data_IF_818076612812
#
_entry.id   IF_818076612812
#
_cell.length_a   1.000
_cell.length_b   1.000
_cell.length_c   1.000
_cell.angle_alpha   90.00
_cell.angle_beta   90.00
_cell.angle_gamma   90.00
#
_symmetry.space_group_name_H-M   'P 1'
#
loop_
_entity.id
_entity.type
_entity.pdbx_description
1 polymer ?
#
# COMPACT_ATOMS: atom_id res chain seq x y z
N UNK A 1 -22.05 -48.38 -3.94
CA UNK A 1 -22.55 -47.49 -3.58
C UNK A 1 -21.19 -46.16 -3.36
N UNK A 2 -20.91 -45.20 -3.89
CA UNK A 2 -19.71 -44.02 -3.97
C UNK A 2 -20.02 -43.76 -2.85
N UNK A 3 -18.82 -43.28 -2.28
CA UNK A 3 -18.61 -42.32 -0.54
C UNK A 3 -18.89 -40.67 -1.03
N UNK A 4 -19.99 -40.57 0.18
CA UNK A 4 -20.41 -39.22 0.03
C UNK A 4 -19.01 -38.17 0.19
N UNK A 5 -19.10 -37.17 -0.64
CA UNK A 5 -18.23 -36.26 -0.79
C UNK A 5 -18.70 -35.31 0.62
N UNK A 6 -17.89 -34.96 1.53
CA UNK A 6 -17.80 -34.14 2.32
C UNK A 6 -17.50 -32.90 2.11
N UNK A 7 -18.87 -31.99 2.13
CA UNK A 7 -18.93 -30.23 1.97
C UNK A 7 -18.14 -29.63 3.25
N UNK A 8 -16.66 -29.08 3.10
CA UNK A 8 -16.16 -28.16 3.85
C UNK A 8 -16.03 -26.51 3.45
N UNK A 9 -17.67 -26.17 3.17
CA UNK A 9 -17.54 -25.13 2.58
C UNK A 9 -18.28 -24.52 4.06
N UNK A 10 -17.07 -24.02 5.18
CA UNK A 10 -17.12 -23.44 6.38
C UNK A 10 -16.68 -21.73 5.85
N UNK A 11 -17.69 -21.05 6.02
CA UNK A 11 -17.57 -19.01 5.76
C UNK A 11 -16.09 -19.01 6.91
N UNK A 12 -15.83 -19.54 7.65
CA UNK A 12 -14.89 -19.37 8.31
C UNK A 12 -13.37 -20.14 8.21
N UNK A 13 -13.69 -20.83 7.33
CA UNK A 13 -12.23 -21.54 6.43
C UNK A 13 -11.84 -20.36 5.28
N UNK A 14 -12.82 -19.73 4.58
CA UNK A 14 -12.55 -18.92 3.29
C UNK A 14 -12.04 -17.83 3.66
N UNK A 15 -12.73 -17.21 4.79
CA UNK A 15 -12.47 -15.94 5.44
C UNK A 15 -10.70 -15.86 5.88
N UNK A 16 -10.82 -17.23 6.55
CA UNK A 16 -9.10 -17.26 7.34
C UNK A 16 -8.21 -17.74 6.38
N UNK A 17 -8.34 -17.91 4.88
CA UNK A 17 -8.01 -18.58 3.50
C UNK A 17 -7.76 -17.19 2.85
N UNK A 18 -8.47 -16.41 2.89
CA UNK A 18 -8.72 -15.06 2.29
C UNK A 18 -7.47 -14.31 3.41
N UNK A 19 -7.35 -14.00 4.61
CA UNK A 19 -6.70 -13.41 5.50
C UNK A 19 -4.93 -14.29 5.01
N UNK A 20 -5.56 -15.13 4.79
CA UNK A 20 -3.77 -16.25 4.52
C UNK A 20 -3.81 -15.73 2.87
N UNK A 21 -4.05 -15.31 2.01
CA UNK A 21 -3.97 -15.00 1.01
C UNK A 21 -3.60 -13.56 0.44
N UNK A 22 -4.32 -12.81 1.35
CA UNK A 22 -3.70 -11.05 1.79
C UNK A 22 -2.12 -11.09 2.73
N UNK A 23 -2.46 -12.28 3.40
CA UNK A 23 -0.47 -12.02 4.04
C UNK A 23 0.35 -12.55 3.11
N UNK A 24 0.07 -13.39 1.97
CA UNK A 24 1.40 -14.21 1.32
C UNK A 24 1.46 -12.43 -0.01
N UNK A 25 0.83 -11.56 -0.11
CA UNK A 25 0.93 -10.92 -1.10
C UNK A 25 1.81 -9.35 -0.26
N UNK A 26 1.85 -9.74 1.10
CA UNK A 26 2.63 -8.77 1.59
C UNK A 26 3.73 -8.19 1.45
N UNK A 27 4.43 -6.87 1.11
CA UNK A 27 5.86 -6.99 0.57
C UNK A 27 6.59 -7.11 2.27
N UNK A 28 7.79 -7.47 2.29
CA UNK A 28 8.44 -7.97 3.07
C UNK A 28 8.62 -6.44 4.48
N UNK A 29 8.63 -5.50 3.70
CA UNK A 29 8.58 -3.83 4.54
C UNK A 29 6.84 -3.49 4.79
N UNK A 30 5.87 -4.21 4.09
CA UNK A 30 4.75 -3.99 4.55
C UNK A 30 4.75 -4.96 5.74
N UNK A 31 4.97 -6.09 5.85
CA UNK A 31 5.48 -7.19 6.59
C UNK A 31 6.16 -6.46 8.13
N UNK A 32 7.18 -6.03 7.98
CA UNK A 32 7.65 -4.73 8.57
C UNK A 32 7.03 -3.82 9.24
N UNK A 33 6.30 -3.11 8.61
CA UNK A 33 5.68 -1.73 9.37
C UNK A 33 4.19 -2.40 9.95
N UNK A 34 3.90 -3.43 9.38
CA UNK A 34 2.67 -4.22 10.63
C UNK A 34 3.35 -4.39 11.54
N UNK A 35 4.49 -5.28 11.40
CA UNK A 35 4.24 -5.45 12.77
C UNK A 35 5.10 -4.91 13.82
N UNK A 36 5.89 -3.81 13.55
CA UNK A 36 5.78 -2.46 13.85
C UNK A 36 4.93 -2.05 14.85
N UNK A 37 3.43 -1.71 13.90
CA UNK A 37 2.46 -1.58 14.60
C UNK A 37 1.64 -2.32 15.75
N UNK A 38 2.06 -3.63 15.89
CA UNK A 38 1.75 -4.28 16.26
C UNK A 38 2.40 -4.79 17.32
N UNK A 39 3.63 -4.30 17.63
CA UNK A 39 4.22 -4.12 18.33
C UNK A 39 4.04 -3.10 19.40
N UNK A 40 3.94 -2.23 18.72
CA UNK A 40 3.18 -0.61 19.50
C UNK A 40 2.12 -1.15 20.28
N UNK A 41 0.81 -1.37 19.46
CA UNK A 41 -0.37 -2.32 20.13
C UNK A 41 0.35 -2.74 21.41
N UNK A 42 0.94 -3.92 21.59
CA UNK A 42 1.17 -5.18 22.35
C UNK A 42 2.00 -4.34 23.64
N UNK A 43 2.73 -3.25 23.02
CA UNK A 43 3.27 -2.56 24.60
C UNK A 43 2.88 -1.57 25.08
N UNK A 44 1.08 -1.21 24.45
CA UNK A 44 0.31 -0.67 24.99
C UNK A 44 -0.95 -1.42 26.07
N UNK A 45 -1.19 -2.57 25.23
CA UNK A 45 -2.08 -3.71 26.33
C UNK A 45 -1.27 -3.62 27.24
N UNK A 46 -0.03 -4.09 27.24
CA UNK A 46 1.01 -4.73 28.33
C UNK A 46 1.42 -3.78 29.63
N UNK A 47 1.41 -2.24 29.07
CA UNK A 47 1.19 -1.24 29.94
C UNK A 47 0.26 -0.91 30.71
N UNK A 48 -1.35 -1.27 29.68
CA UNK A 48 -2.72 -0.98 30.54
C UNK A 48 -2.74 -2.41 31.47
N UNK A 49 -2.25 -3.37 31.23
CA UNK A 49 -2.75 -4.49 32.39
C UNK A 49 -1.45 -4.90 33.16
N UNK A 50 -0.70 -3.93 33.45
CA UNK A 50 0.30 -3.21 34.54
C UNK A 50 -0.40 -2.22 35.18
N UNK A 51 -1.01 -1.28 35.07
CA UNK A 51 -2.20 -0.51 35.93
C UNK A 51 -3.23 -1.29 36.44
N UNK A 52 -3.96 -2.13 35.35
CA UNK A 52 -4.96 -2.88 36.51
C UNK A 52 -4.55 -3.92 37.33
N UNK A 53 -2.86 -4.75 37.22
CA UNK A 53 -2.25 -5.01 38.38
C UNK A 53 -2.10 -4.21 39.50
N UNK A 54 -2.22 -3.94 40.07
CA UNK A 54 -2.04 -2.47 41.33
C UNK A 54 -2.25 -3.61 42.33
N UNK A 55 -0.99 -4.35 43.05
CA UNK A 55 -0.28 -4.66 44.35
C UNK A 55 0.94 -4.66 44.21
N UNK A 56 1.84 -3.90 45.52
CA UNK A 56 3.59 -4.39 45.51
C UNK A 56 4.31 -5.03 44.43
N UNK A 57 5.04 -3.92 43.40
CA UNK A 57 6.10 -3.88 42.83
C UNK A 57 6.89 -2.76 42.59
N UNK A 58 8.50 -2.56 42.53
CA UNK A 58 9.25 -1.68 42.82
C UNK A 58 9.12 -0.26 41.63
N UNK A 59 9.12 0.82 42.46
CA UNK A 59 8.39 2.33 41.49
C UNK A 59 9.81 2.15 40.40
N UNK A 60 10.75 1.91 39.93
CA UNK A 60 11.61 2.29 38.92
C UNK A 60 10.92 1.31 37.71
N UNK A 61 10.72 0.11 37.49
CA UNK A 61 10.29 -1.29 36.61
C UNK A 61 8.96 -0.07 36.16
N UNK A 62 8.67 0.37 36.92
CA UNK A 62 6.84 0.69 37.05
C UNK A 62 7.15 2.05 36.05
N UNK A 63 8.01 3.12 36.22
CA UNK A 63 8.18 4.45 35.35
C UNK A 63 8.46 3.67 33.82
N UNK A 64 9.63 3.36 33.96
CA UNK A 64 10.16 2.75 32.71
C UNK A 64 8.99 2.22 32.03
N UNK A 65 8.19 1.28 32.16
CA UNK A 65 6.95 1.09 32.11
C UNK A 65 5.93 1.71 31.18
N UNK A 66 5.58 2.86 32.08
CA UNK A 66 4.86 3.62 31.64
C UNK A 66 5.32 5.01 30.87
N UNK A 67 6.79 5.26 30.81
CA UNK A 67 7.36 6.08 29.34
C UNK A 67 7.09 5.03 28.23
N UNK A 68 7.53 3.91 28.81
CA UNK A 68 7.26 3.05 26.98
C UNK A 68 6.08 3.33 26.44
N UNK A 69 4.55 3.11 27.82
CA UNK A 69 3.88 3.05 26.73
C UNK A 69 3.30 4.14 26.28
N UNK A 70 3.78 5.31 26.66
CA UNK A 70 3.33 6.71 26.46
C UNK A 70 4.10 7.03 25.06
N UNK A 71 4.94 6.82 25.08
CA UNK A 71 5.46 6.72 23.58
C UNK A 71 5.08 6.01 22.76
N UNK A 72 4.63 4.95 22.81
CA UNK A 72 3.99 3.84 21.52
C UNK A 72 2.64 4.41 21.56
N UNK A 73 2.02 4.78 22.88
CA UNK A 73 0.67 5.49 22.57
C UNK A 73 0.76 7.19 21.40
N UNK A 74 1.74 7.54 21.66
CA UNK A 74 1.84 8.58 21.15
C UNK A 74 2.44 8.45 19.35
N UNK A 75 3.17 6.76 19.56
CA UNK A 75 3.79 7.21 18.23
C UNK A 75 2.37 6.36 17.29
N UNK A 76 1.67 5.62 17.93
CA UNK A 76 0.65 5.38 17.00
C UNK A 76 -0.89 6.40 16.93
N UNK A 77 -1.05 7.15 17.49
CA UNK A 77 -1.91 8.38 17.29
C UNK A 77 -0.64 9.09 16.21
N UNK A 78 0.24 9.27 16.01
CA UNK A 78 1.20 9.89 14.38
C UNK A 78 0.86 8.93 13.34
N UNK A 79 0.74 7.50 13.92
CA UNK A 79 0.24 7.11 12.55
C UNK A 79 -0.75 7.06 11.79
N UNK A 80 -1.63 6.62 13.21
CA UNK A 80 -3.25 7.21 12.89
C UNK A 80 -3.33 8.18 12.21
N UNK A 81 -3.08 9.35 12.68
CA UNK A 81 -3.52 10.88 12.25
C UNK A 81 -2.73 11.14 10.31
N UNK A 82 -1.93 9.91 10.33
CA UNK A 82 -0.89 9.84 9.18
C UNK A 82 -1.35 8.97 7.69
N UNK A 83 -1.95 8.11 8.49
CA UNK A 83 -2.42 7.04 7.74
C UNK A 83 -4.40 6.34 7.32
N UNK A 84 -4.81 7.49 7.51
CA UNK A 84 -6.35 7.28 7.87
C UNK A 84 -6.83 7.09 6.01
N UNK A 85 -7.31 6.04 5.93
CA UNK A 85 -8.44 5.51 4.92
C UNK A 85 -9.63 5.54 5.04
N UNK A 86 -10.91 6.27 6.13
CA UNK A 86 -12.00 6.22 6.02
C UNK A 86 -12.53 7.62 6.02
N UNK A 87 -13.50 8.43 5.67
CA UNK A 87 -13.58 9.77 5.75
C UNK A 87 -14.25 9.91 7.92
N UNK A 88 -14.99 9.06 8.41
CA UNK A 88 -15.31 9.05 9.51
C UNK A 88 -14.07 7.99 10.41
N UNK A 89 -14.19 8.41 11.90
CA UNK A 89 -13.49 7.58 12.73
C UNK A 89 -14.13 6.45 12.60
N UNK A 90 -13.37 5.19 13.65
CA UNK A 90 -13.87 4.51 14.09
C UNK A 90 -14.30 4.49 15.48
N UNK A 91 -14.79 3.90 15.81
CA UNK A 91 -14.86 3.75 17.87
C UNK A 91 -13.35 3.83 18.17
N UNK A 92 -12.86 4.56 19.12
CA UNK A 92 -11.61 4.45 19.74
C UNK A 92 -10.29 4.86 19.11
N UNK A 93 -10.06 5.15 17.52
CA UNK A 93 -9.21 5.67 16.65
C UNK A 93 -9.67 7.29 16.44
N UNK A 94 -9.68 8.04 17.08
CA UNK A 94 -10.46 9.54 16.66
C UNK A 94 -9.45 10.05 15.44
N UNK A 95 -8.08 9.67 15.44
CA UNK A 95 -7.47 10.29 13.72
C UNK A 95 -7.10 9.60 13.30
N UNK A 96 -7.50 8.09 13.25
CA UNK A 96 -7.65 7.44 11.73
C UNK A 96 -8.66 7.50 11.11
N UNK A 97 -8.77 8.64 10.39
CA UNK A 97 -9.74 9.09 9.48
C UNK A 97 -8.89 10.24 8.65
N UNK A 98 -10.47 10.76 7.56
CA UNK A 98 -9.70 11.68 6.70
C UNK A 98 -9.54 13.06 7.51
N UNK A 99 -8.58 13.63 6.75
CA UNK A 99 -8.54 15.01 7.64
C UNK A 99 -9.77 16.00 7.10
N UNK A 100 -10.24 16.85 8.09
CA UNK A 100 -11.71 17.74 7.42
C UNK A 100 -11.88 18.87 8.59
N UNK A 101 -12.62 19.97 8.32
CA UNK A 101 -13.22 20.73 8.80
C UNK A 101 -13.38 20.04 10.35
N UNK A 102 -13.36 20.27 11.44
CA UNK A 102 -13.28 19.89 12.79
C UNK A 102 -13.12 18.94 13.21
N UNK A 103 -12.39 18.37 12.60
CA UNK A 103 -10.93 17.02 12.70
C UNK A 103 -10.21 17.80 13.75
N UNK A 104 -9.51 16.57 14.96
CA UNK A 104 -8.41 16.80 15.74
C UNK A 104 -7.02 16.70 15.26
N UNK A 105 -7.04 16.46 13.95
CA UNK A 105 -5.24 16.34 13.25
C UNK A 105 -4.99 17.44 13.59
N UNK A 106 -5.12 18.90 13.16
CA UNK A 106 -4.47 20.06 13.05
C UNK A 106 -3.57 20.23 14.49
N UNK A 107 -5.07 20.02 15.48
CA UNK A 107 -4.42 20.14 17.21
C UNK A 107 -3.18 19.14 16.93
N UNK A 108 -3.35 18.15 17.57
CA UNK A 108 -2.82 17.25 17.58
C UNK A 108 -1.39 17.24 16.29
N UNK A 109 -1.45 17.29 15.26
CA UNK A 109 -0.03 17.49 14.68
C UNK A 109 0.89 18.76 15.25
N UNK A 110 0.11 19.95 15.82
CA UNK A 110 0.80 20.89 16.25
C UNK A 110 1.84 20.47 17.57
N UNK A 111 0.78 19.52 18.50
CA UNK A 111 1.69 18.80 19.72
C UNK A 111 2.07 17.69 19.69
N UNK A 112 2.08 17.09 18.14
CA UNK A 112 3.14 15.61 18.51
C UNK A 112 4.61 16.67 17.14
N UNK A 113 4.67 18.07 16.76
CA UNK A 113 5.61 18.53 16.61
C UNK A 113 6.70 19.08 17.48
N UNK A 114 5.76 19.63 18.48
CA UNK A 114 6.39 20.31 19.61
C UNK A 114 7.07 18.96 20.63
N UNK A 115 6.46 17.24 20.83
CA UNK A 115 7.14 16.24 20.92
C UNK A 115 8.36 15.78 20.82
N UNK A 116 8.53 15.80 19.19
CA UNK A 116 9.28 15.24 18.36
C UNK A 116 10.87 17.05 18.54
N UNK A 117 10.13 17.66 18.18
CA UNK A 117 11.58 19.08 18.87
C UNK A 117 12.15 18.59 20.19
N UNK A 118 11.35 18.67 20.71
CA UNK A 118 11.88 18.14 22.39
C UNK A 118 12.69 17.21 22.76
N UNK A 119 12.61 15.75 21.81
CA UNK A 119 13.16 14.31 21.98
C UNK A 119 14.77 14.54 22.04
N UNK A 120 14.78 14.20 23.50
CA UNK A 120 16.60 13.88 23.14
C UNK A 120 16.67 11.74 22.84
N UNK A 121 17.46 11.80 22.59
CA UNK A 121 18.64 10.31 22.50
C UNK A 121 19.98 10.43 23.06
N UNK A 122 19.46 9.31 24.18
CA UNK A 122 20.97 9.09 24.47
C UNK A 122 21.96 7.70 24.39
N UNK A 123 23.26 7.86 24.67
CA UNK A 123 23.85 6.41 24.37
C UNK A 123 23.84 5.61 25.70
N UNK A 124 23.52 4.47 25.98
CA UNK A 124 23.50 3.55 26.59
C UNK A 124 24.60 3.15 27.23
N UNK A 125 25.59 3.79 27.26
CA UNK A 125 26.84 3.10 28.26
C UNK A 125 27.00 4.44 28.94
N UNK A 126 26.69 5.55 28.56
CA UNK A 126 27.22 6.91 29.82
C UNK A 126 26.08 8.22 29.90
N UNK A 127 24.98 7.38 29.43
CA UNK A 127 23.38 8.30 29.13
C UNK A 127 23.95 9.82 28.64
N UNK A 128 25.01 9.91 27.94
CA UNK A 128 25.48 11.01 26.91
C UNK A 128 23.88 11.62 25.79
N UNK A 129 23.56 12.53 25.77
CA UNK A 129 22.95 13.18 24.66
C UNK A 129 24.00 12.73 22.87
N UNK A 130 23.04 11.84 22.28
CA UNK A 130 23.53 11.68 21.06
C UNK A 130 22.58 12.31 19.88
N UNK A 131 23.41 12.30 18.75
CA UNK A 131 22.68 12.64 17.91
C UNK A 131 20.89 12.05 17.70
N UNK A 132 20.30 12.92 17.33
CA UNK A 132 18.87 12.84 17.02
C UNK A 132 19.07 12.30 15.11
N UNK A 133 17.87 10.61 15.42
CA UNK A 133 17.87 9.82 14.13
C UNK A 133 16.95 10.75 13.39
N UNK A 134 17.56 11.15 12.42
CA UNK A 134 16.96 11.65 10.75
C UNK A 134 15.36 11.89 10.99
N UNK A 135 14.87 10.34 11.05
CA UNK A 135 13.49 9.96 11.17
C UNK A 135 13.03 11.28 11.66
N UNK A 136 13.20 11.66 12.89
CA UNK A 136 12.47 12.39 14.04
C UNK A 136 12.35 13.73 13.10
N UNK A 137 13.17 14.42 12.61
CA UNK A 137 13.44 15.68 11.48
C UNK A 137 11.98 15.08 10.52
N UNK A 138 12.07 14.33 9.90
CA UNK A 138 11.30 13.65 8.19
C UNK A 138 9.97 13.90 9.15
N UNK A 139 10.13 13.22 10.45
CA UNK A 139 8.32 13.11 11.20
C UNK A 139 7.93 14.48 11.08
N UNK A 140 8.65 15.47 11.82
CA UNK A 140 8.33 16.82 11.66
C UNK A 140 8.13 17.42 10.71
N UNK A 141 8.82 17.07 9.33
CA UNK A 141 8.56 17.83 8.31
C UNK A 141 7.34 16.93 7.63
N UNK A 142 6.95 15.97 7.83
CA UNK A 142 5.76 15.30 6.88
C UNK A 142 4.10 16.11 8.08
N UNK A 143 4.37 15.94 9.25
CA UNK A 143 2.85 16.92 9.40
C UNK A 143 3.06 18.33 9.50
N UNK A 144 4.34 18.68 9.20
CA UNK A 144 4.02 20.57 9.13
C UNK A 144 3.62 20.52 7.58
N UNK A 145 3.92 19.66 6.40
CA UNK A 145 3.63 19.60 5.04
C UNK A 145 2.17 18.65 5.16
N UNK A 146 1.66 18.14 5.58
CA UNK A 146 0.26 17.57 5.71
C UNK A 146 -0.40 19.02 6.38
N UNK A 147 -0.69 19.69 7.45
CA UNK A 147 -0.80 20.23 7.70
C UNK A 147 -1.32 21.68 6.66
N UNK A 148 -0.03 22.06 5.67
CA UNK A 148 0.12 23.01 4.78
C UNK A 148 -0.75 22.85 3.97
N UNK A 149 -0.61 21.32 3.39
CA UNK A 149 -1.10 20.66 2.34
C UNK A 149 -2.96 20.82 2.87
N UNK A 150 -3.50 20.44 3.71
CA UNK A 150 -4.67 20.20 4.02
C UNK A 150 -5.25 22.06 4.33
N UNK A 151 -4.50 22.81 4.42
CA UNK A 151 -5.34 24.44 4.74
C UNK A 151 -5.27 24.51 3.53
N UNK A 152 -4.07 24.09 2.03
CA UNK A 152 -4.36 24.41 0.78
C UNK A 152 -5.41 24.10 0.29
N UNK A 153 -5.55 22.86 0.24
CA UNK A 153 -6.50 21.80 -0.77
C UNK A 153 -8.35 22.53 0.37
N UNK A 154 -8.24 22.72 1.51
CA UNK A 154 -9.31 23.36 2.05
C UNK A 154 -9.86 24.47 1.32
N UNK A 155 -8.85 25.12 1.12
CA UNK A 155 -8.72 26.58 0.58
C UNK A 155 -9.86 27.05 -0.77
N UNK A 156 -9.48 25.53 -1.51
CA UNK A 156 -9.99 25.26 -2.84
C UNK A 156 -11.19 24.74 -2.57
N UNK A 157 -11.38 24.26 -1.59
CA UNK A 157 -12.82 23.56 -1.77
C UNK A 157 -12.93 22.57 -1.33
N UNK A 158 -12.03 21.49 -0.93
CA UNK A 158 -11.77 20.06 -0.92
C UNK A 158 -12.37 19.91 0.31
N UNK A 159 -13.47 19.37 0.48
CA UNK A 159 -14.40 18.85 1.61
C UNK A 159 -13.55 18.13 2.74
N UNK A 160 -12.75 17.08 2.46
CA UNK A 160 -11.71 15.77 3.65
C UNK A 160 -10.50 15.67 2.37
N UNK A 161 -9.30 15.11 3.08
CA UNK A 161 -8.24 14.24 2.72
C UNK A 161 -7.64 13.12 3.21
N UNK A 162 -7.83 12.20 2.35
CA UNK A 162 -7.69 10.69 2.79
C UNK A 162 -5.86 10.80 2.83
N UNK A 163 -4.83 10.75 3.87
CA UNK A 163 -3.51 10.61 3.94
C UNK A 163 -3.31 9.15 3.71
N UNK A 164 -3.86 8.12 3.83
CA UNK A 164 -3.76 7.26 2.96
C UNK A 164 -3.06 7.32 1.48
N UNK A 165 -3.89 7.95 0.68
CA UNK A 165 -3.62 7.69 -0.64
C UNK A 165 -2.37 8.87 -1.14
N UNK A 166 -1.59 9.60 0.11
CA UNK A 166 -0.50 9.97 -0.05
C UNK A 166 1.01 9.53 -0.04
N UNK A 167 0.62 8.11 0.99
CA UNK A 167 1.64 7.36 0.68
C UNK A 167 2.21 6.54 -0.48
N UNK A 168 3.28 5.89 -0.29
CA UNK A 168 3.62 5.20 -1.29
C UNK A 168 3.21 3.81 -1.49
N UNK A 169 2.43 3.34 -0.31
CA UNK A 169 1.80 1.73 -0.38
C UNK A 169 1.57 1.13 -1.77
N UNK A 170 0.89 1.94 -2.19
CA UNK A 170 -0.15 2.02 -3.70
C UNK A 170 1.50 1.28 -4.71
N UNK A 171 2.04 2.05 -4.47
CA UNK A 171 2.96 1.92 -5.56
C UNK A 171 4.31 0.45 -5.21
N UNK A 172 4.31 0.23 -3.86
CA UNK A 172 5.04 -1.12 -3.28
C UNK A 172 3.77 -2.06 -3.85
N UNK A 173 2.33 -2.09 -3.01
CA UNK A 173 1.51 -2.59 -4.10
C UNK A 173 2.04 -2.94 -5.57
N UNK A 174 1.94 -2.27 -5.90
CA UNK A 174 2.10 -2.50 -7.68
C UNK A 174 3.20 -3.04 -8.05
N UNK A 175 4.56 -2.57 -7.55
CA UNK A 175 5.72 -4.00 -7.42
C UNK A 175 5.45 -4.93 -7.01
N UNK A 176 4.87 -4.96 -5.73
CA UNK A 176 4.48 -6.71 -5.39
C UNK A 176 3.83 -7.35 -6.82
N UNK A 177 2.62 -6.78 -7.54
CA UNK A 177 1.86 -7.32 -8.41
C UNK A 177 2.97 -7.99 -9.14
N UNK A 178 4.29 -6.66 -9.83
CA UNK A 178 4.78 -6.91 -10.96
C UNK A 178 5.74 -8.66 -10.79
N UNK A 179 6.65 -8.42 -9.24
CA UNK A 179 6.85 -9.25 -8.75
C UNK A 179 6.14 -10.86 -8.86
N UNK A 180 5.04 -10.58 -8.54
CA UNK A 180 4.13 -12.16 -8.59
C UNK A 180 3.67 -12.21 -9.97
N UNK A 181 3.67 -11.37 -11.02
CA UNK A 181 3.28 -11.82 -12.58
C UNK A 181 4.40 -12.76 -13.23
N UNK A 182 5.90 -11.99 -12.38
CA UNK A 182 6.98 -12.94 -13.07
C UNK A 182 6.73 -14.15 -12.79
N UNK A 183 6.04 -14.90 -11.71
CA UNK A 183 6.09 -16.47 -11.05
C UNK A 183 7.64 -16.40 -10.05
N UNK A 184 8.25 -17.15 -10.93
CA UNK A 184 9.97 -17.47 -10.45
C UNK A 184 10.64 -16.20 -10.36
N UNK A 185 10.52 -15.79 -11.44
CA UNK A 185 11.10 -14.56 -11.69
C UNK A 185 10.72 -12.86 -10.81
N UNK A 186 11.35 -13.39 -9.11
CA UNK A 186 10.74 -12.18 -8.45
C UNK A 186 11.90 -10.69 -8.53
N UNK A 187 12.91 -10.63 -9.33
CA UNK A 187 13.55 -9.66 -9.39
C UNK A 187 13.96 -9.32 -11.13
N UNK A 188 12.76 -8.94 -11.66
CA UNK A 188 12.53 -8.62 -13.18
C UNK A 188 13.76 -7.46 -13.52
N UNK A 189 14.69 -7.78 -14.69
CA UNK A 189 15.33 -6.61 -15.43
C UNK A 189 14.00 -5.64 -15.86
N UNK A 190 14.85 -4.52 -16.54
CA UNK A 190 13.98 -4.07 -17.52
C UNK A 190 13.18 -4.28 -18.27
N UNK A 191 13.77 -5.02 -19.00
CA UNK A 191 12.58 -6.20 -20.25
C UNK A 191 10.95 -6.70 -19.43
N UNK A 192 11.68 -7.56 -18.84
CA UNK A 192 10.70 -8.64 -17.90
C UNK A 192 9.71 -7.29 -17.17
N UNK A 193 10.56 -6.26 -16.52
CA UNK A 193 9.55 -5.29 -15.81
C UNK A 193 8.38 -4.76 -17.37
N UNK A 194 9.03 -4.16 -17.66
CA UNK A 194 8.38 -3.80 -18.95
C UNK A 194 7.07 -4.68 -19.33
N UNK A 195 7.29 -5.09 -19.41
CA UNK A 195 6.32 -7.09 -20.32
C UNK A 195 5.22 -7.11 -19.50
N UNK A 196 5.96 -7.02 -18.19
CA UNK A 196 4.93 -7.59 -16.73
C UNK A 196 3.45 -6.47 -16.70
N UNK A 197 4.54 -5.28 -16.46
CA UNK A 197 4.07 -4.01 -16.76
C UNK A 197 2.14 -3.88 -17.68
N UNK A 198 3.20 -3.98 -19.06
CA UNK A 198 1.89 -3.73 -20.19
C UNK A 198 0.76 -4.71 -19.66
N UNK A 199 1.34 -6.13 -19.85
CA UNK A 199 0.59 -7.17 -19.54
C UNK A 199 -0.67 -7.22 -18.55
N UNK A 200 -0.61 -6.81 -16.87
CA UNK A 200 -1.25 -5.56 -15.56
C UNK A 200 -1.75 -4.93 -16.05
N UNK A 201 -1.34 -3.92 -16.87
CA UNK A 201 -1.95 -3.18 -17.17
C UNK A 201 -3.27 -3.41 -18.15
N UNK A 202 -3.19 -4.25 -19.05
CA UNK A 202 -4.21 -4.45 -19.97
C UNK A 202 -5.06 -5.30 -19.50
N UNK A 203 -4.62 -6.25 -18.51
CA UNK A 203 -5.30 -7.18 -17.67
C UNK A 203 -5.88 -6.26 -16.33
N UNK A 204 -6.07 -5.10 -16.01
CA UNK A 204 -6.60 -4.43 -15.31
C UNK A 204 -7.66 -3.50 -16.47
N UNK A 205 -7.66 -3.16 -17.67
CA UNK A 205 -8.80 -2.52 -18.51
C UNK A 205 -9.42 -3.62 -19.06
N UNK A 206 -8.82 -4.63 -19.65
CA UNK A 206 -9.76 -5.60 -20.23
C UNK A 206 -10.87 -6.36 -19.21
N UNK A 207 -10.21 -6.66 -18.36
CA UNK A 207 -11.16 -7.39 -16.98
C UNK A 207 -12.51 -6.90 -17.32
N UNK A 208 -13.71 -7.13 -17.34
CA UNK A 208 -14.79 -6.99 -17.26
C UNK A 208 -15.36 -6.68 -15.82
N UNK A 209 -15.43 -5.15 -15.57
CA UNK A 209 -15.98 -4.85 -14.43
C UNK A 209 -17.46 -4.62 -14.51
N UNK A 210 -18.18 -5.08 -14.94
CA UNK A 210 -19.48 -5.37 -14.74
C UNK A 210 -20.40 -6.61 -15.30
N UNK A 211 -21.28 -7.48 -14.67
CA UNK A 211 -22.46 -8.26 -15.26
C UNK A 211 -23.61 -7.49 -15.49
N UNK A 212 -23.59 -6.68 -16.25
CA UNK A 212 -24.32 -5.36 -16.24
C UNK A 212 -24.89 -4.79 -17.66
N UNK A 213 -25.68 -4.54 -18.49
CA UNK A 213 -26.32 -4.17 -19.55
C UNK A 213 -25.75 -2.60 -19.49
N UNK A 214 -24.76 -2.00 -20.25
CA UNK A 214 -24.60 -0.57 -20.58
C UNK A 214 -24.57 0.20 -19.24
N UNK A 215 -23.50 0.59 -18.40
CA UNK A 215 -23.23 2.17 -17.59
C UNK A 215 -23.02 2.20 -18.51
N UNK A 216 -22.50 4.14 -18.68
CA UNK A 216 -21.61 5.07 -19.11
C UNK A 216 -20.49 4.27 -19.11
N UNK A 217 -19.92 4.52 -20.17
CA UNK A 217 -18.32 4.21 -19.70
C UNK A 217 -17.40 5.71 -19.26
N UNK A 218 -16.96 5.74 -18.31
CA UNK A 218 -16.30 7.10 -18.45
C UNK A 218 -14.88 6.65 -18.27
N UNK A 219 -14.25 5.35 -19.06
CA UNK A 219 -13.35 4.79 -19.16
C UNK A 219 -12.16 5.55 -20.56
N UNK A 220 -13.39 6.76 -20.68
CA UNK A 220 -12.67 6.96 -22.77
C UNK A 220 -11.28 7.67 -22.29
N UNK A 221 -9.84 7.45 -22.93
CA UNK A 221 -8.99 8.20 -22.93
C UNK A 221 -7.70 7.41 -21.42
N UNK A 222 -9.00 6.25 -20.32
CA UNK A 222 -7.96 5.96 -19.61
C UNK A 222 -6.91 4.45 -19.76
N UNK A 223 -6.83 4.35 -21.11
CA UNK A 223 -5.70 3.56 -22.03
C UNK A 223 -4.80 4.24 -22.68
N UNK A 224 -5.08 5.60 -23.00
CA UNK A 224 -4.38 6.69 -23.61
C UNK A 224 -2.72 6.72 -23.28
N UNK A 225 -2.48 6.61 -21.94
CA UNK A 225 -0.71 6.49 -21.75
C UNK A 225 -0.64 5.62 -21.99
N UNK A 226 -1.46 4.34 -21.88
CA UNK A 226 -0.57 3.16 -22.60
C UNK A 226 -0.31 3.18 -24.23
N UNK A 227 -1.76 3.65 -24.91
CA UNK A 227 -1.47 4.04 -26.39
C UNK A 227 -0.23 4.74 -26.37
N UNK A 228 -0.37 6.25 -25.86
CA UNK A 228 1.22 6.87 -25.61
C UNK A 228 2.51 6.10 -25.31
N UNK A 229 2.51 4.93 -24.48
CA UNK A 229 3.32 4.07 -24.04
C UNK A 229 3.97 3.14 -25.49
N UNK A 230 2.84 3.00 -26.04
CA UNK A 230 3.18 1.42 -26.65
C UNK A 230 3.65 2.27 -28.78
N UNK A 231 2.88 3.47 -28.95
CA UNK A 231 3.11 4.39 -30.33
C UNK A 231 4.60 4.98 -30.16
N UNK A 232 5.08 4.95 -28.99
CA UNK A 232 6.41 5.30 -29.38
C UNK A 232 7.15 6.56 -29.74
N UNK A 233 5.77 7.41 -30.06
CA UNK A 233 5.97 8.97 -30.36
C UNK A 233 6.57 9.84 -29.12
N UNK A 234 8.05 9.85 -28.95
CA UNK A 234 8.49 10.73 -28.58
C UNK A 234 8.63 12.04 -28.86
N UNK A 235 7.61 12.64 -29.23
CA UNK A 235 7.61 13.83 -29.65
C UNK A 235 8.13 14.62 -27.86
N UNK A 236 9.39 14.93 -28.35
CA UNK A 236 10.11 15.79 -27.34
C UNK A 236 9.21 17.69 -27.54
N UNK A 237 8.43 17.78 -26.68
CA UNK A 237 7.86 19.49 -26.40
C UNK A 237 8.79 19.77 -24.97
N UNK A 238 9.82 20.11 -25.55
CA UNK A 238 11.18 20.41 -24.63
C UNK A 238 10.55 21.06 -23.34
N UNK A 239 11.04 20.39 -22.14
CA UNK A 239 12.07 20.82 -21.12
C UNK A 239 12.32 19.49 -20.23
N UNK A 240 14.10 19.69 -19.97
CA UNK A 240 14.32 19.08 -19.19
C UNK A 240 14.16 17.77 -18.66
N UNK A 241 15.56 17.02 -18.31
CA UNK A 241 16.21 16.07 -17.92
C UNK A 241 15.85 14.72 -18.77
N UNK A 242 17.13 14.30 -19.11
CA UNK A 242 17.36 13.06 -20.04
C UNK A 242 18.03 12.02 -19.54
N UNK A 243 16.76 11.45 -19.79
CA UNK A 243 17.22 9.35 -19.28
C UNK A 243 17.34 8.94 -20.57
N UNK A 244 18.53 8.60 -21.18
CA UNK A 244 18.72 8.22 -22.30
C UNK A 244 18.74 6.82 -22.31
N UNK A 245 17.99 5.71 -22.55
CA UNK A 245 17.75 4.09 -22.18
C UNK A 245 17.68 3.84 -23.46
N UNK A 246 19.01 3.87 -24.42
CA UNK A 246 18.55 2.91 -25.79
C UNK A 246 18.16 1.44 -25.69
N UNK A 247 17.07 1.19 -26.15
CA UNK A 247 16.39 0.28 -26.55
C UNK A 247 16.34 -0.06 -28.34
N UNK A 248 16.88 -0.85 -28.83
CA UNK A 248 17.17 -0.93 -30.11
C UNK A 248 15.99 -1.85 -30.57
N UNK A 249 15.01 -1.73 -31.35
CA UNK A 249 14.27 -2.01 -31.96
C UNK A 249 14.07 -3.34 -32.51
N UNK A 250 13.76 -4.42 -31.91
CA UNK A 250 13.36 -5.89 -32.39
C UNK A 250 12.38 -6.17 -33.73
N UNK A 251 12.91 -5.88 -34.71
CA UNK A 251 11.69 -6.54 -35.90
C UNK A 251 11.42 -8.41 -35.18
N UNK A 252 10.08 -8.05 -34.94
CA UNK A 252 9.61 -9.75 -34.92
C UNK A 252 9.03 -10.22 -36.31
N UNK A 253 9.87 -11.10 -36.90
CA UNK A 253 9.04 -11.65 -37.88
C UNK A 253 7.99 -12.38 -37.73
N UNK A 254 7.06 -12.11 -38.31
CA UNK A 254 5.39 -12.99 -37.61
C UNK A 254 5.98 -14.12 -38.55
N UNK A 255 6.47 -15.26 -37.97
CA UNK A 255 6.23 -16.77 -38.13
C UNK A 255 5.22 -17.00 -38.76
N UNK A 256 4.92 -17.11 -39.59
CA UNK A 256 3.69 -17.92 -40.40
C UNK A 256 3.77 -19.41 -39.62
N UNK A 257 2.20 -19.72 -38.98
CA UNK A 257 2.54 -20.57 -38.14
C UNK A 257 2.44 -22.16 -38.73
N UNK A 258 3.56 -23.32 -38.51
CA UNK A 258 3.81 -24.57 -39.64
C UNK A 258 2.53 -25.16 -39.24
N UNK A 259 1.83 -25.36 -40.32
CA UNK A 259 0.61 -26.23 -40.32
C UNK A 259 0.89 -27.60 -39.89
N UNK A 260 0.85 -28.27 -38.75
CA UNK A 260 1.05 -29.26 -37.76
C UNK A 260 -0.74 -29.60 -37.18
N UNK A 261 -0.76 -30.82 -36.93
CA UNK A 261 -2.46 -30.90 -36.89
C UNK A 261 -2.27 -30.58 -35.34
N UNK A 262 -1.64 -30.08 -34.48
CA UNK A 262 -1.05 -29.92 -32.75
C UNK A 262 -1.39 -28.23 -32.92
N UNK A 263 -0.84 -27.16 -33.95
CA UNK A 263 -1.02 -26.05 -34.26
C UNK A 263 -2.25 -25.60 -34.53
N UNK A 264 -3.52 -26.44 -35.21
CA UNK A 264 -5.21 -26.24 -35.74
C UNK A 264 -5.34 -26.49 -34.06
N UNK A 265 -4.96 -27.83 -33.82
CA UNK A 265 -6.02 -28.03 -32.31
C UNK A 265 -5.59 -26.82 -30.73
N UNK A 266 -4.27 -26.28 -31.51
CA UNK A 266 -4.53 -25.15 -29.65
C UNK A 266 -5.07 -23.77 -31.13
N UNK A 267 -5.11 -23.55 -32.05
CA UNK A 267 -6.28 -22.39 -32.38
C UNK A 267 -7.10 -22.60 -31.95
N UNK A 268 -7.74 -24.11 -32.04
CA UNK A 268 -9.16 -24.34 -31.76
C UNK A 268 -9.61 -24.24 -30.35
N UNK A 269 -8.88 -25.02 -29.48
CA UNK A 269 -8.51 -24.49 -27.73
C UNK A 269 -8.47 -23.24 -27.15
N UNK A 270 -7.75 -22.35 -28.01
CA UNK A 270 -7.59 -21.32 -27.80
C UNK A 270 -8.76 -20.09 -28.20
N UNK A 271 -9.76 -20.70 -29.36
CA UNK A 271 -10.92 -19.88 -29.73
C UNK A 271 -12.34 -20.39 -28.58
N UNK A 272 -12.09 -21.79 -28.48
CA UNK A 272 -12.74 -22.45 -28.15
C UNK A 272 -13.00 -21.59 -26.12
N UNK A 273 -11.74 -21.93 -25.54
CA UNK A 273 -11.73 -20.61 -24.24
C UNK A 273 -12.24 -19.55 -24.18
N UNK A 274 -11.96 -18.88 -25.59
CA UNK A 274 -12.29 -17.17 -25.65
C UNK A 274 -13.94 -17.34 -25.75
N UNK A 275 -14.82 -18.36 -26.74
CA UNK A 275 -15.85 -18.59 -26.96
C UNK A 275 -16.54 -18.47 -25.28
N UNK A 276 -16.07 -19.68 -24.95
CA UNK A 276 -16.60 -19.72 -23.17
C UNK A 276 -16.49 -18.51 -22.25
N UNK A 277 -15.79 -17.88 -22.56
CA UNK A 277 -15.34 -16.48 -22.32
C UNK A 277 -16.49 -15.76 -22.13
N UNK A 278 -16.89 -15.29 -23.79
CA UNK A 278 -17.89 -14.29 -24.21
C UNK A 278 -19.20 -14.79 -23.78
N UNK A 279 -19.61 -16.27 -24.11
CA UNK A 279 -21.07 -16.30 -23.70
C UNK A 279 -21.10 -16.82 -22.35
#
# INVERSE_FOLDING_TARGET
>A
MPPKKSNLDNAYSNEARRKRVVRHHESAKEIVARNAAQRIRAAQSCAQESREQRDEHSDSSLSSSMGTSNLCLFMDKVFDSTNGSTINALDGKLLRCAVKNGSSHIQFWNEAIKVFKTMVFVSKVDGSAVRQPICVKNYIKTLESFKYLWLKLKSEGLKFLILRNINQDSLECFFGSIRSHGSRNNMPNCYHFSTSFKTLLLNNFSSLKSLGNCEVDDSVGALDILKQFLSGQNEIIGNDVSLNLGLNSFNVEFVKPNKSTVGEMTIGYVAGYIIRTLI
#
